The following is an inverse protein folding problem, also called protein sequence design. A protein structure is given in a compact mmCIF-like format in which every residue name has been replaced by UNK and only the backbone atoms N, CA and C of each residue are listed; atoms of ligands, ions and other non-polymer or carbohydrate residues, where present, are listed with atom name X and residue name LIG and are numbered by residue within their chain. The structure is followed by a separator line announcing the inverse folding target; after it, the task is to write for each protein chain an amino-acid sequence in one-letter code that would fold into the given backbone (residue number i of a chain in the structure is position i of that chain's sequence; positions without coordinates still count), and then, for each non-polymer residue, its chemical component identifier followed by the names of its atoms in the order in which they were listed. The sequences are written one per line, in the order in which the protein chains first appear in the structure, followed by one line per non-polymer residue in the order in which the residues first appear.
data_IF_432219437610
#
_entry.id   IF_432219437610
#
_cell.length_a   1.000
_cell.length_b   1.000
_cell.length_c   1.000
_cell.angle_alpha   90.00
_cell.angle_beta   90.00
_cell.angle_gamma   90.00
#
_symmetry.space_group_name_H-M   'P 1'
#
loop_
_entity.id
_entity.type
_entity.pdbx_description
1 polymer ?
#
# COMPACT_ATOMS: atom_id res chain seq x y z
N UNK A 1 20.40 50.87 32.13
CA UNK A 1 21.10 50.80 30.29
C UNK A 1 21.14 49.52 30.20
N UNK A 2 20.42 48.51 30.93
CA UNK A 2 20.33 46.86 30.62
C UNK A 2 19.09 45.89 30.43
N UNK A 3 17.95 46.90 29.84
CA UNK A 3 16.38 46.52 29.90
C UNK A 3 16.58 46.06 28.09
N UNK A 4 17.45 46.70 27.16
CA UNK A 4 16.53 46.74 25.96
C UNK A 4 16.72 45.49 25.04
N UNK A 5 17.58 45.11 25.41
CA UNK A 5 18.74 43.67 25.07
C UNK A 5 17.81 42.62 24.68
N UNK A 6 17.10 42.33 25.93
CA UNK A 6 16.32 41.06 25.81
C UNK A 6 14.96 41.03 25.46
N UNK A 7 14.49 42.19 25.18
CA UNK A 7 13.24 42.56 23.89
C UNK A 7 12.90 41.58 22.74
N UNK A 8 14.47 41.82 22.22
CA UNK A 8 14.64 41.56 20.86
C UNK A 8 15.08 40.37 20.75
N UNK A 9 15.62 39.50 21.31
CA UNK A 9 15.95 37.89 21.01
C UNK A 9 14.61 37.46 21.23
N UNK A 10 13.67 37.75 22.14
CA UNK A 10 12.14 37.20 22.13
C UNK A 10 11.72 37.36 20.91
N UNK A 11 12.12 38.26 20.14
CA UNK A 11 11.08 38.52 18.62
C UNK A 11 11.62 37.93 18.07
N UNK A 12 12.39 37.11 17.69
CA UNK A 12 13.37 36.00 16.52
C UNK A 12 13.06 34.87 16.62
N UNK A 13 13.14 34.16 17.95
CA UNK A 13 12.63 33.11 18.16
C UNK A 13 11.51 32.46 17.78
N UNK A 14 10.01 33.54 17.31
CA UNK A 14 8.84 33.24 17.03
C UNK A 14 8.61 33.12 15.32
N UNK A 15 9.82 33.41 14.56
CA UNK A 15 9.01 33.50 13.19
C UNK A 15 9.59 32.22 12.24
N UNK A 16 10.61 31.30 12.66
CA UNK A 16 10.97 30.52 11.95
C UNK A 16 10.47 28.89 12.61
N UNK A 17 9.37 29.06 13.12
CA UNK A 17 8.70 27.82 13.57
C UNK A 17 7.07 27.41 12.21
N UNK A 18 7.49 28.42 11.18
CA UNK A 18 6.30 29.04 9.85
C UNK A 18 6.99 27.93 8.93
N UNK A 19 6.54 26.77 9.14
CA UNK A 19 6.28 26.34 7.58
C UNK A 19 6.84 25.60 6.99
N UNK A 20 7.57 24.18 7.22
CA UNK A 20 7.34 23.40 6.11
C UNK A 20 6.53 22.71 5.72
N UNK A 21 5.37 23.34 5.48
CA UNK A 21 4.27 22.74 4.66
C UNK A 21 4.59 22.27 3.33
N UNK A 22 4.43 20.94 3.30
CA UNK A 22 4.44 20.34 1.77
C UNK A 22 3.93 20.78 0.71
N UNK A 23 4.48 21.33 -0.46
CA UNK A 23 3.44 22.45 -1.24
C UNK A 23 2.13 21.52 -1.61
N UNK A 24 1.77 21.13 -1.57
CA UNK A 24 0.06 20.72 -1.94
C UNK A 24 -0.13 20.99 -3.39
N UNK A 25 0.80 19.85 -3.89
CA UNK A 25 0.79 19.89 -5.82
C UNK A 25 -0.74 19.95 -6.14
N UNK A 26 -1.02 21.33 -6.39
CA UNK A 26 -2.50 21.50 -6.68
C UNK A 26 -2.86 20.76 -7.73
N UNK A 27 -3.70 19.55 -7.65
CA UNK A 27 -4.26 18.54 -8.44
C UNK A 27 -4.59 19.19 -9.72
N UNK A 28 -3.98 19.33 -11.06
CA UNK A 28 -5.04 20.53 -12.26
C UNK A 28 -6.10 19.79 -12.17
N UNK A 29 -7.30 20.43 -12.84
CA UNK A 29 -8.76 20.32 -12.63
C UNK A 29 -8.80 19.61 -14.04
N UNK A 30 -7.94 19.17 -14.88
CA UNK A 30 -8.03 18.11 -15.75
C UNK A 30 -7.80 16.99 -15.01
N UNK A 31 -6.98 16.26 -14.27
CA UNK A 31 -6.47 15.65 -13.47
C UNK A 31 -7.90 14.83 -12.75
N UNK A 32 -8.68 16.10 -12.23
CA UNK A 32 -9.88 15.79 -10.81
C UNK A 32 -10.46 15.35 -12.40
N UNK A 33 -11.24 15.74 -13.27
CA UNK A 33 -12.44 15.29 -14.40
C UNK A 33 -11.79 14.01 -15.35
N UNK A 34 -10.23 13.62 -15.52
CA UNK A 34 -10.12 12.36 -15.66
C UNK A 34 -10.25 10.86 -15.13
N UNK A 35 -9.98 11.12 -13.63
CA UNK A 35 -10.46 10.67 -12.67
C UNK A 35 -11.88 10.26 -11.83
N UNK A 36 -12.52 11.72 -12.02
CA UNK A 36 -14.27 11.16 -12.22
C UNK A 36 -14.75 9.99 -13.14
N UNK A 37 -14.01 10.94 -14.27
CA UNK A 37 -14.14 9.93 -16.03
C UNK A 37 -13.76 8.58 -15.44
N UNK A 38 -12.75 7.95 -15.55
CA UNK A 38 -12.32 6.48 -14.73
C UNK A 38 -13.08 6.00 -13.88
N UNK A 39 -13.18 7.21 -12.60
CA UNK A 39 -14.22 6.24 -11.77
C UNK A 39 -15.72 5.59 -12.11
N UNK A 40 -16.43 6.61 -12.82
CA UNK A 40 -17.63 6.45 -13.37
C UNK A 40 -17.28 5.13 -14.35
N UNK A 41 -16.47 5.51 -15.30
CA UNK A 41 -16.44 4.00 -16.23
C UNK A 41 -16.44 2.60 -15.55
N UNK A 42 -15.60 2.78 -14.39
CA UNK A 42 -15.19 1.64 -13.43
C UNK A 42 -16.59 1.29 -12.67
N UNK A 43 -17.57 2.00 -12.30
CA UNK A 43 -19.15 1.72 -11.87
C UNK A 43 -19.72 1.18 -13.13
N UNK A 44 -19.83 1.89 -14.38
CA UNK A 44 -20.60 1.56 -15.66
C UNK A 44 -20.01 -0.15 -16.09
N UNK A 45 -18.44 -0.40 -15.87
CA UNK A 45 -18.53 -1.65 -15.84
C UNK A 45 -18.83 -2.27 -14.87
N UNK A 46 -19.00 -2.54 -13.78
CA UNK A 46 -19.34 -3.13 -12.67
C UNK A 46 -20.57 -3.34 -13.05
N UNK A 47 -21.40 -2.57 -13.13
CA UNK A 47 -22.97 -2.70 -13.49
C UNK A 47 -22.97 -3.92 -14.70
N UNK A 48 -22.58 -3.26 -16.05
CA UNK A 48 -22.97 -4.12 -16.58
C UNK A 48 -22.04 -5.47 -16.42
N UNK A 49 -21.50 -5.98 -15.88
CA UNK A 49 -20.82 -7.35 -15.09
C UNK A 49 -22.12 -7.72 -14.31
N UNK A 50 -22.38 -7.36 -13.50
CA UNK A 50 -23.33 -8.25 -12.24
C UNK A 50 -24.62 -8.14 -13.10
N UNK A 51 -25.17 -6.84 -14.40
CA UNK A 51 -26.80 -7.09 -15.10
C UNK A 51 -26.31 -8.00 -15.66
N UNK A 52 -24.87 -8.56 -16.18
CA UNK A 52 -25.05 -9.96 -17.12
C UNK A 52 -24.68 -11.24 -16.57
N UNK A 53 -24.52 -11.34 -15.21
CA UNK A 53 -24.85 -12.39 -14.32
C UNK A 53 -26.04 -12.25 -13.84
N UNK A 54 -26.83 -11.51 -13.60
CA UNK A 54 -27.96 -12.04 -13.11
C UNK A 54 -29.20 -12.15 -14.66
N UNK A 55 -28.68 -11.72 -15.64
CA UNK A 55 -29.54 -11.75 -16.37
C UNK A 55 -29.10 -13.24 -17.14
N UNK A 56 -28.08 -14.08 -16.71
CA UNK A 56 -27.47 -15.73 -16.95
C UNK A 56 -28.62 -16.45 -16.35
N UNK A 57 -29.39 -15.73 -14.64
CA UNK A 57 -29.97 -16.83 -14.21
C UNK A 57 -31.40 -16.34 -14.17
N UNK A 58 -31.84 -15.32 -15.00
CA UNK A 58 -33.29 -14.77 -15.42
C UNK A 58 -33.52 -13.93 -14.08
N UNK A 59 -32.93 -13.11 -13.33
CA UNK A 59 -33.00 -12.40 -12.53
C UNK A 59 -32.58 -11.02 -12.41
N UNK A 60 -33.55 -10.10 -12.43
CA UNK A 60 -33.44 -8.48 -12.13
C UNK A 60 -31.83 -8.19 -11.40
N UNK A 61 -31.22 -7.47 -11.49
CA UNK A 61 -30.37 -7.40 -10.84
C UNK A 61 -30.16 -7.17 -9.44
N UNK A 62 -31.24 -6.75 -8.84
CA UNK A 62 -31.71 -6.77 -7.02
C UNK A 62 -32.56 -8.02 -6.64
N UNK A 63 -32.93 -8.81 -7.43
CA UNK A 63 -33.22 -10.08 -7.40
C UNK A 63 -32.09 -11.01 -7.09
N UNK A 64 -31.36 -11.25 -7.99
CA UNK A 64 -29.71 -11.23 -8.09
C UNK A 64 -29.13 -11.36 -6.87
N UNK A 65 -28.82 -9.74 -6.43
CA UNK A 65 -28.46 -9.33 -5.39
C UNK A 65 -28.49 -9.57 -4.31
N UNK A 66 -29.89 -9.62 -3.58
CA UNK A 66 -30.23 -10.32 -2.92
C UNK A 66 -30.73 -11.69 -2.17
N UNK A 67 -30.50 -12.31 -3.52
CA UNK A 67 -30.57 -13.90 -3.63
C UNK A 67 -29.34 -14.32 -3.07
N UNK A 68 -27.78 -13.56 -4.07
CA UNK A 68 -26.74 -14.04 -3.60
C UNK A 68 -26.60 -13.50 -1.65
N UNK A 69 -26.77 -12.15 -1.64
CA UNK A 69 -26.94 -12.06 0.57
C UNK A 69 -27.02 -12.62 1.29
N UNK A 70 -28.38 -13.76 0.48
CA UNK A 70 -29.54 -14.37 1.31
C UNK A 70 -28.68 -15.69 1.90
N UNK A 71 -27.75 -16.22 0.90
CA UNK A 71 -27.11 -17.75 0.47
C UNK A 71 -26.33 -17.50 1.51
N UNK A 72 -25.64 -16.22 1.97
CA UNK A 72 -24.39 -16.27 2.35
C UNK A 72 -24.62 -16.93 4.14
N UNK A 73 -23.30 -17.69 4.01
CA UNK A 73 -23.30 -17.84 5.43
C UNK A 73 -22.59 -16.90 6.38
N UNK A 74 -23.00 -15.81 6.65
CA UNK A 74 -22.64 -14.57 7.18
C UNK A 74 -21.81 -15.07 8.71
N UNK A 75 -22.24 -15.72 9.23
CA UNK A 75 -21.52 -16.20 10.55
C UNK A 75 -20.01 -16.59 10.65
N UNK A 76 -20.18 -17.81 9.65
CA UNK A 76 -18.49 -18.83 9.79
C UNK A 76 -17.87 -17.48 8.57
N UNK A 77 -18.72 -16.89 7.75
CA UNK A 77 -17.67 -15.71 6.96
C UNK A 77 -17.17 -14.96 7.43
N UNK A 78 -17.93 -14.09 8.12
CA UNK A 78 -17.15 -12.61 9.19
C UNK A 78 -16.37 -13.17 10.01
N UNK A 79 -16.73 -14.45 10.91
CA UNK A 79 -15.54 -15.07 11.65
C UNK A 79 -14.30 -15.56 10.76
N UNK A 80 -14.45 -16.00 10.32
CA UNK A 80 -13.11 -16.18 9.19
C UNK A 80 -12.54 -14.69 8.19
N UNK A 81 -13.04 -13.91 7.98
CA UNK A 81 -12.31 -12.62 7.74
C UNK A 81 -12.03 -11.52 9.05
N UNK A 82 -12.67 -11.77 9.92
CA UNK A 82 -11.88 -11.55 11.56
C UNK A 82 -10.90 -12.41 11.69
N UNK A 83 -11.09 -13.39 12.25
CA UNK A 83 -9.31 -14.11 12.28
C UNK A 83 -8.59 -14.02 11.30
N UNK A 84 -8.67 -13.65 9.85
CA UNK A 84 -7.87 -13.51 8.90
C UNK A 84 -7.38 -11.94 8.64
N UNK A 85 -8.39 -11.68 9.12
CA UNK A 85 -8.22 -9.72 8.80
C UNK A 85 -6.99 -9.37 10.39
N UNK A 86 -7.23 -9.95 11.63
CA UNK A 86 -6.25 -9.92 12.77
C UNK A 86 -4.87 -10.47 12.40
N UNK A 87 -5.01 -11.81 11.92
CA UNK A 87 -3.42 -12.69 11.61
C UNK A 87 -2.96 -11.25 10.31
N UNK A 88 -3.54 -11.69 9.51
CA UNK A 88 -2.83 -10.59 8.37
C UNK A 88 -2.04 -9.06 9.32
N UNK A 89 -3.04 -8.07 9.87
CA UNK A 89 -2.33 -7.19 10.51
C UNK A 89 -1.34 -7.46 11.34
N UNK A 90 -1.28 -7.92 12.36
CA UNK A 90 -0.01 -8.83 12.75
C UNK A 90 1.24 -9.31 12.25
N UNK A 91 0.87 -10.00 11.01
CA UNK A 91 2.36 -10.63 10.06
C UNK A 91 2.79 -9.09 9.13
N UNK A 92 1.56 -8.33 8.91
CA UNK A 92 2.31 -7.38 8.08
C UNK A 92 3.17 -6.52 8.78
N UNK A 93 2.55 -5.91 10.17
CA UNK A 93 3.25 -5.08 11.23
C UNK A 93 4.79 -6.20 11.63
N UNK A 94 4.72 -7.40 11.54
CA UNK A 94 6.27 -8.02 12.12
C UNK A 94 6.55 -7.56 10.60
N UNK A 95 6.19 -7.89 9.26
CA UNK A 95 6.85 -7.74 7.62
C UNK A 95 7.97 -6.50 7.65
N UNK A 96 6.66 -5.38 8.32
CA UNK A 96 7.06 -3.93 8.01
C UNK A 96 8.46 -3.54 9.19
N UNK A 97 8.05 -4.39 10.10
CA UNK A 97 9.18 -3.69 11.46
C UNK A 97 10.56 -4.65 11.15
N UNK A 98 10.46 -5.82 10.68
CA UNK A 98 11.84 -6.51 9.77
C UNK A 98 12.94 -5.95 8.99
N UNK A 99 11.82 -5.23 7.76
CA UNK A 99 11.59 -4.20 6.61
C UNK A 99 12.64 -3.19 7.53
N UNK A 100 12.24 -2.79 8.60
CA UNK A 100 12.86 -1.52 9.19
C UNK A 100 14.07 -1.84 9.82
N UNK A 101 14.12 -2.80 10.32
CA UNK A 101 15.22 -3.66 11.11
C UNK A 101 16.24 -3.82 10.42
N UNK A 102 15.92 -4.15 9.08
CA UNK A 102 16.86 -4.44 8.45
C UNK A 102 17.61 -3.30 7.30
N UNK A 103 17.10 -2.37 7.09
CA UNK A 103 17.34 -1.15 6.26
C UNK A 103 18.09 -0.17 6.77
N UNK A 104 17.38 0.06 8.13
CA UNK A 104 17.53 1.63 8.68
C UNK A 104 17.69 1.71 10.29
N UNK A 105 17.06 1.24 11.22
CA UNK A 105 17.35 0.96 12.42
C UNK A 105 16.60 0.01 13.37
N UNK A 106 17.27 -0.31 14.38
CA UNK A 106 16.44 -1.25 15.47
C UNK A 106 15.37 -0.69 15.86
N UNK A 107 13.85 -0.99 15.45
CA UNK A 107 13.21 -0.75 16.09
C UNK A 107 12.15 -2.00 16.97
N UNK A 108 11.60 -1.91 17.88
CA UNK A 108 10.90 -3.09 18.72
C UNK A 108 9.52 -2.75 17.98
N UNK A 109 8.59 -4.36 17.64
CA UNK A 109 7.68 -4.57 17.06
C UNK A 109 6.24 -3.98 18.08
N UNK A 110 7.16 -3.75 19.21
CA UNK A 110 5.69 -2.89 20.17
C UNK A 110 5.04 -1.75 19.74
N UNK A 111 6.33 -0.92 18.75
CA UNK A 111 6.36 0.45 19.11
C UNK A 111 5.82 1.24 17.39
N UNK A 112 5.70 -0.09 16.61
CA UNK A 112 5.52 0.06 15.15
C UNK A 112 4.11 -0.80 15.08
N UNK A 113 3.21 -1.58 16.08
CA UNK A 113 2.04 -1.92 16.17
C UNK A 113 1.04 -0.42 16.04
N UNK A 114 1.05 0.54 17.26
CA UNK A 114 -0.12 1.06 17.41
C UNK A 114 0.08 2.35 16.01
N UNK A 115 1.17 2.09 15.61
CA UNK A 115 1.66 3.16 14.06
C UNK A 115 0.95 2.15 12.98
N UNK A 116 1.37 1.32 13.03
CA UNK A 116 0.52 0.84 12.02
C UNK A 116 -1.04 0.65 11.88
N UNK A 117 -1.42 0.20 13.14
CA UNK A 117 -3.16 0.05 13.50
C UNK A 117 -3.67 2.08 12.89
N UNK A 118 -2.57 2.74 13.58
CA UNK A 118 -3.56 4.52 12.66
C UNK A 118 -2.74 4.53 11.37
N UNK A 119 -2.07 3.57 10.65
CA UNK A 119 -1.71 4.20 9.36
C UNK A 119 -2.84 3.21 8.44
N UNK A 120 -3.56 1.70 9.34
CA UNK A 120 -4.58 1.27 8.49
C UNK A 120 -5.81 2.09 8.37
N UNK A 121 -6.30 2.79 9.46
CA UNK A 121 -7.36 3.46 9.97
C UNK A 121 -7.44 4.95 8.51
N UNK A 122 -6.10 5.08 8.25
CA UNK A 122 -5.63 6.20 7.01
C UNK A 122 -6.14 6.05 5.89
N UNK A 123 -5.63 4.41 5.50
CA UNK A 123 -5.22 3.96 4.99
C UNK A 123 -6.37 3.47 3.99
N UNK A 124 -7.97 3.34 5.10
CA UNK A 124 -9.21 3.45 4.44
C UNK A 124 -9.61 4.58 3.64
N UNK A 125 -8.95 5.32 3.43
CA UNK A 125 -9.35 6.79 2.35
C UNK A 125 -8.52 6.49 1.85
N UNK A 126 -7.46 6.08 1.66
CA UNK A 126 -5.98 6.40 0.39
C UNK A 126 -4.71 6.04 1.13
N UNK A 127 -4.42 4.43 0.27
CA UNK A 127 -3.46 3.47 0.92
C UNK A 127 -2.18 4.16 0.75
N UNK A 128 -1.91 5.73 0.05
CA UNK A 128 -0.26 5.72 0.17
C UNK A 128 -0.56 6.85 0.75
N UNK A 129 -1.71 7.93 1.21
CA UNK A 129 -1.06 8.68 2.53
C UNK A 129 -1.19 7.85 3.68
N UNK A 130 -1.93 6.68 4.08
CA UNK A 130 -1.27 5.96 5.47
C UNK A 130 0.21 5.56 5.65
N UNK A 131 0.75 5.24 4.31
CA UNK A 131 1.95 4.74 4.38
C UNK A 131 2.68 6.18 4.39
N UNK A 132 2.33 7.24 3.81
CA UNK A 132 3.05 8.91 3.86
C UNK A 132 3.29 8.98 5.68
N UNK A 133 1.97 9.18 6.33
CA UNK A 133 1.57 9.19 7.77
C UNK A 133 2.47 8.73 8.58
N UNK A 134 2.73 7.00 8.25
CA UNK A 134 4.06 6.21 9.01
C UNK A 134 4.75 6.57 8.32
N UNK A 135 5.63 7.16 7.73
CA UNK A 135 6.73 7.50 7.46
C UNK A 135 7.17 9.47 8.08
N UNK A 136 6.38 9.54 8.31
CA UNK A 136 6.33 10.96 8.83
C UNK A 136 6.48 10.61 10.41
N UNK A 137 5.27 9.56 10.51
CA UNK A 137 5.55 9.26 12.29
C UNK A 137 7.04 9.06 12.87
N UNK A 138 7.37 8.03 11.75
CA UNK A 138 9.25 7.31 12.16
C UNK A 138 9.70 8.61 11.99
N UNK A 139 9.91 9.59 11.12
CA UNK A 139 10.11 10.56 11.03
C UNK A 139 10.44 11.49 12.04
N UNK A 140 9.13 11.73 12.74
CA UNK A 140 9.36 12.36 13.85
C UNK A 140 9.76 12.40 15.33
N UNK A 141 9.40 10.73 15.27
CA UNK A 141 9.77 9.91 16.54
C UNK A 141 10.93 9.22 16.78
N UNK A 142 11.98 9.12 15.63
CA UNK A 142 12.87 7.69 15.56
C UNK A 142 14.11 9.10 14.66
N UNK A 143 14.00 9.90 14.60
CA UNK A 143 14.61 11.12 13.06
C UNK A 143 15.18 10.15 12.13
N UNK A 144 13.97 9.03 11.78
CA UNK A 144 14.65 8.56 10.67
C UNK A 144 14.19 9.57 9.67
N UNK A 145 14.75 9.67 8.65
CA UNK A 145 14.73 10.18 7.18
C UNK A 145 12.77 9.85 6.41
N UNK A 146 12.61 10.63 6.13
CA UNK A 146 10.94 10.14 5.71
C UNK A 146 11.17 9.42 4.19
N UNK A 147 12.49 9.75 3.47
CA UNK A 147 12.68 8.95 2.08
C UNK A 147 12.73 8.12 2.17
N UNK A 148 14.18 7.14 3.42
CA UNK A 148 14.40 5.75 3.70
C UNK A 148 13.11 5.07 4.51
N UNK A 149 12.57 5.55 4.97
CA UNK A 149 11.00 4.45 5.76
C UNK A 149 10.20 4.81 4.28
N UNK A 150 10.32 5.55 3.19
CA UNK A 150 9.56 5.70 1.61
C UNK A 150 10.37 4.45 1.10
N UNK A 151 11.49 4.82 0.59
CA UNK A 151 12.41 3.46 0.00
C UNK A 151 11.79 2.00 0.74
N UNK A 152 11.53 1.51 2.32
CA UNK A 152 11.62 0.52 2.39
C UNK A 152 10.31 0.34 2.40
N UNK A 153 9.52 1.25 1.81
CA UNK A 153 8.01 0.84 1.64
C UNK A 153 7.45 0.39 0.54
N UNK A 154 8.33 1.31 -0.23
CA UNK A 154 8.52 0.70 -2.03
C UNK A 154 8.69 -0.67 -2.66
N UNK A 155 9.71 -0.94 -1.57
CA UNK A 155 10.40 -2.54 -1.33
C UNK A 155 9.33 -3.46 -1.15
N UNK A 156 8.93 -3.05 0.03
CA UNK A 156 7.64 -4.05 0.56
C UNK A 156 6.57 -4.60 -0.39
N UNK A 157 5.95 -3.11 -0.91
CA UNK A 157 5.17 -2.96 -2.17
C UNK A 157 5.48 -3.96 -3.35
N UNK A 158 6.78 -3.69 -3.49
CA UNK A 158 7.56 -4.59 -4.52
C UNK A 158 7.93 -6.31 -4.30
N UNK A 159 7.85 -6.35 -3.00
CA UNK A 159 7.88 -8.19 -2.68
C UNK A 159 6.33 -8.49 -2.48
N UNK A 160 5.51 -7.61 -2.32
CA UNK A 160 3.60 -7.96 -2.54
C UNK A 160 3.36 -7.94 -4.03
N UNK A 161 3.69 -7.18 -4.81
CA UNK A 161 3.24 -7.59 -6.62
C UNK A 161 4.07 -8.97 -6.91
N UNK A 162 5.36 -9.20 -6.27
CA UNK A 162 6.16 -10.46 -6.79
C UNK A 162 5.38 -11.87 -6.10
N UNK A 163 5.00 -11.69 -4.93
CA UNK A 163 4.46 -12.83 -4.28
C UNK A 163 3.02 -13.00 -4.82
N UNK A 164 2.03 -11.95 -5.07
CA UNK A 164 0.74 -12.26 -5.95
C UNK A 164 1.20 -12.43 -7.72
N UNK A 165 2.23 -12.14 -8.36
CA UNK A 165 2.45 -13.03 -9.41
C UNK A 165 3.23 -14.36 -9.22
N UNK A 166 3.91 -14.68 -8.27
CA UNK A 166 4.04 -16.03 -7.99
C UNK A 166 2.61 -17.02 -7.82
N UNK A 167 1.98 -16.49 -6.69
CA UNK A 167 0.63 -17.03 -6.71
C UNK A 167 -0.20 -17.35 -7.95
N UNK A 168 -0.56 -16.09 -8.62
CA UNK A 168 -0.64 -15.84 -9.84
C UNK A 168 -0.70 -17.47 -10.69
N UNK A 169 1.08 -17.50 -10.80
CA UNK A 169 1.60 -18.21 -12.09
C UNK A 169 1.01 -19.39 -11.39
N UNK A 170 1.29 -20.11 -9.94
CA UNK A 170 1.15 -21.44 -9.52
C UNK A 170 -0.58 -21.75 -9.76
N UNK A 171 -1.18 -20.72 -9.47
CA UNK A 171 -2.69 -21.16 -9.66
C UNK A 171 -3.21 -21.00 -11.23
N UNK A 172 -2.47 -20.29 -12.25
CA UNK A 172 -2.16 -20.53 -13.14
C UNK A 172 -2.00 -22.09 -13.90
N UNK A 173 -1.08 -22.44 -13.42
CA UNK A 173 -0.35 -24.06 -13.58
C UNK A 173 -1.22 -24.85 -12.96
N UNK A 174 -1.69 -24.94 -11.80
CA UNK A 174 -2.74 -26.04 -11.64
C UNK A 174 -4.08 -25.89 -11.98
N UNK A 175 -4.42 -25.03 -12.55
CA UNK A 175 -5.88 -25.10 -12.77
C UNK A 175 -5.95 -24.73 -13.92
N UNK A 176 -5.01 -24.86 -15.17
CA UNK A 176 -4.98 -24.71 -16.44
C UNK A 176 -5.98 -24.94 -17.68
N UNK A 177 -6.94 -25.94 -17.39
CA UNK A 177 -8.26 -25.83 -18.25
C UNK A 177 -9.40 -25.06 -17.96
N UNK A 178 -9.64 -24.14 -18.85
CA UNK A 178 -10.53 -22.69 -18.57
C UNK A 178 -10.39 -21.53 -18.25
N UNK A 179 -9.06 -21.30 -18.03
CA UNK A 179 -8.94 -19.73 -18.25
C UNK A 179 -8.34 -19.23 -19.42
N UNK A 180 -9.27 -17.49 -19.07
CA UNK A 180 -9.26 -17.03 -20.54
C UNK A 180 -7.62 -16.79 -21.10
N UNK A 181 -7.62 -17.29 -22.17
CA UNK A 181 -5.93 -16.68 -22.91
C UNK A 181 -5.13 -15.61 -22.30
N UNK A 182 -5.49 -14.31 -21.71
CA UNK A 182 -5.02 -13.71 -21.51
C UNK A 182 -4.26 -13.74 -20.33
N UNK A 183 -4.43 -14.81 -19.28
CA UNK A 183 -3.64 -15.77 -18.59
C UNK A 183 -2.59 -16.69 -18.71
N UNK A 184 -2.55 -16.96 -20.10
CA UNK A 184 -1.37 -17.54 -20.72
C UNK A 184 0.31 -17.10 -20.53
N UNK A 185 0.18 -15.86 -20.41
CA UNK A 185 1.55 -14.96 -20.44
C UNK A 185 1.90 -14.91 -18.94
N UNK A 186 1.06 -15.31 -17.33
CA UNK A 186 1.74 -15.26 -16.50
C UNK A 186 2.78 -15.76 -15.87
N UNK A 187 3.02 -17.22 -16.41
CA UNK A 187 4.31 -17.56 -16.36
C UNK A 187 5.36 -16.93 -17.01
N UNK A 188 5.27 -16.40 -18.21
CA UNK A 188 6.25 -15.58 -18.69
C UNK A 188 6.67 -14.36 -17.62
N UNK A 189 5.56 -13.92 -17.14
CA UNK A 189 5.49 -11.91 -16.65
C UNK A 189 6.36 -13.03 -15.45
N UNK A 190 5.59 -13.65 -14.55
CA UNK A 190 6.19 -14.08 -13.39
C UNK A 190 7.95 -14.78 -13.46
N UNK A 191 8.29 -15.29 -14.55
CA UNK A 191 9.53 -15.73 -14.67
C UNK A 191 10.59 -14.06 -15.09
N UNK A 192 10.01 -13.03 -15.64
CA UNK A 192 10.51 -12.14 -16.00
C UNK A 192 11.06 -11.01 -14.65
N UNK A 193 9.98 -11.30 -14.12
CA UNK A 193 9.73 -10.35 -12.63
C UNK A 193 10.47 -11.14 -11.69
N UNK A 194 10.91 -12.70 -11.88
CA UNK A 194 11.86 -12.83 -10.54
C UNK A 194 13.09 -12.95 -11.29
N UNK A 195 13.44 -12.74 -12.61
CA UNK A 195 15.15 -11.96 -12.37
C UNK A 195 15.14 -11.12 -12.05
N UNK A 196 13.64 -10.20 -12.99
CA UNK A 196 14.16 -8.61 -12.11
C UNK A 196 14.85 -8.66 -10.58
N UNK A 197 14.02 -9.25 -10.03
CA UNK A 197 14.00 -9.08 -8.41
C UNK A 197 15.09 -9.76 -8.06
N UNK A 198 15.97 -10.68 -9.17
CA UNK A 198 17.51 -11.25 -8.29
C UNK A 198 18.01 -10.40 -8.58
N UNK A 199 18.61 -9.85 -9.67
CA UNK A 199 19.01 -8.96 -10.08
C UNK A 199 19.03 -7.43 -9.58
N UNK A 200 18.34 -6.95 -9.02
CA UNK A 200 17.95 -5.55 -8.32
C UNK A 200 18.07 -6.19 -7.21
N UNK A 201 18.11 -7.59 -6.01
CA UNK A 201 19.05 -7.74 -4.84
C UNK A 201 20.43 -8.23 -5.16
N UNK A 202 20.73 -8.46 -6.11
CA UNK A 202 22.33 -8.34 -6.15
C UNK A 202 22.74 -7.09 -6.36
N UNK A 203 22.02 -6.20 -7.00
CA UNK A 203 22.56 -4.71 -7.08
C UNK A 203 22.66 -4.10 -5.82
N UNK A 204 21.56 -4.38 -5.09
CA UNK A 204 21.38 -3.59 -3.58
C UNK A 204 22.32 -4.60 -2.57
N UNK A 205 22.46 -5.77 -2.98
CA UNK A 205 23.90 -6.68 -1.95
C UNK A 205 25.58 -5.69 -2.71
N UNK A 206 25.46 -4.95 -3.13
CA UNK A 206 27.17 -4.45 -3.85
C UNK A 206 27.57 -5.49 -4.76
N UNK A 207 26.53 -7.03 -4.95
CA UNK A 207 27.91 -8.18 -5.66
C UNK A 207 27.96 -7.37 -7.22
N UNK A 208 26.84 -6.49 -7.87
CA UNK A 208 26.91 -6.06 -9.18
C UNK A 208 27.62 -4.74 -9.57
N UNK A 209 28.07 -3.82 -8.16
CA UNK A 209 28.64 -2.58 -8.83
C UNK A 209 30.01 -2.99 -8.04
N UNK A 210 31.35 -3.01 -9.17
CA UNK A 210 32.38 -2.60 -8.75
C UNK A 210 33.01 -1.92 -7.32
N UNK A 211 33.31 -2.37 -6.48
CA UNK A 211 33.77 -1.61 -4.89
C UNK A 211 34.07 0.03 -5.31
N UNK A 212 33.75 0.54 -5.69
CA UNK A 212 33.91 2.49 -5.80
C UNK A 212 33.17 2.60 -4.17
N UNK A 213 33.78 2.68 -3.16
CA UNK A 213 33.91 3.64 -1.41
C UNK A 213 32.87 5.05 -1.84
N UNK A 214 31.43 4.47 -1.50
CA UNK A 214 31.18 6.28 -1.17
C UNK A 214 31.31 6.08 0.26
#
# INVERSE_FOLDING_TARGET
MTDNNQAEELKGSGEEESESAMPQKKTSPAGRILFLIITAMCFVYLYYRLNGAASREGLSLTAYMTEVFSNVAWVPWLGLMIAYSLFYFFVDTLVVTRALNWFLAEIKYKDILPIRASAYIISIFNEQIGKGAMAYYLNKRDQIPGWEVGSVMLFIMFCEVFYLLVWASIGYLAGGEGLPDAFSLMPVITAGSAIFFVVWLLYFRGILLPNNEF
#
